data_IF_753354773909
#
_entry.id   IF_753354773909
#
_cell.length_a   1.000
_cell.length_b   1.000
_cell.length_c   1.000
_cell.angle_alpha   90.00
_cell.angle_beta   90.00
_cell.angle_gamma   90.00
#
_symmetry.space_group_name_H-M   'P 1'
#
loop_
_entity.id
_entity.type
_entity.pdbx_description
1 polymer ?
#
# COMPACT_ATOMS: atom_id res chain seq x y z
N UNK A 1 -26.86 16.51 9.50
CA UNK A 1 -25.71 16.20 10.31
C UNK A 1 -24.93 16.11 9.12
N UNK A 2 -23.58 17.20 8.58
CA UNK A 2 -22.83 17.32 7.66
C UNK A 2 -21.38 16.42 8.61
N UNK A 3 -21.77 15.20 8.05
CA UNK A 3 -20.16 14.45 7.66
C UNK A 3 -19.53 15.00 7.03
N UNK A 4 -18.39 16.11 7.09
CA UNK A 4 -17.87 16.96 6.21
C UNK A 4 -16.68 15.48 6.24
N UNK A 5 -16.69 14.93 4.76
CA UNK A 5 -15.61 13.92 4.52
C UNK A 5 -14.66 15.16 3.82
N UNK A 6 -13.74 14.72 4.57
CA UNK A 6 -12.59 15.23 4.55
C UNK A 6 -11.85 14.74 3.03
N UNK A 7 -11.49 16.24 2.39
CA UNK A 7 -11.35 16.04 0.83
C UNK A 7 -10.16 15.09 0.90
N UNK A 8 -10.64 13.99 0.11
CA UNK A 8 -9.30 12.86 -0.21
C UNK A 8 -8.47 13.68 -0.73
N UNK A 9 -7.44 13.97 -0.46
CA UNK A 9 -5.86 14.05 -1.17
C UNK A 9 -5.82 13.61 -2.67
N UNK A 10 -5.63 14.61 -3.70
CA UNK A 10 -5.66 14.23 -4.63
C UNK A 10 -4.89 12.80 -5.34
N UNK A 11 -5.25 11.61 -5.52
CA UNK A 11 -4.76 10.56 -5.82
C UNK A 11 -3.76 10.65 -7.36
N UNK A 12 -2.76 10.47 -7.13
CA UNK A 12 -2.01 10.86 -8.77
C UNK A 12 -2.37 9.31 -9.10
N UNK A 13 -2.53 9.23 -10.19
CA UNK A 13 -2.69 7.41 -11.05
C UNK A 13 -0.71 7.36 -11.63
N UNK A 14 -0.47 6.36 -10.74
CA UNK A 14 1.15 6.08 -11.37
C UNK A 14 1.28 5.24 -11.75
N UNK A 15 0.66 3.78 -11.67
CA UNK A 15 0.79 2.84 -12.12
C UNK A 15 2.10 2.34 -12.37
N UNK A 16 3.12 1.84 -10.89
CA UNK A 16 5.20 1.64 -11.26
C UNK A 16 4.79 0.41 -10.21
N UNK A 17 5.89 -0.49 -11.02
CA UNK A 17 6.05 -1.68 -9.99
C UNK A 17 6.53 -1.19 -8.71
N UNK A 18 6.18 -1.99 -7.50
CA UNK A 18 6.66 -1.89 -6.16
C UNK A 18 6.77 -3.30 -5.56
N UNK A 19 7.39 -3.17 -4.48
CA UNK A 19 7.27 -4.20 -3.54
C UNK A 19 6.95 -4.18 -2.11
N UNK A 20 6.22 -5.36 -1.72
CA UNK A 20 5.67 -5.35 -0.69
C UNK A 20 6.47 -6.57 0.28
N UNK A 21 7.00 -5.68 1.53
CA UNK A 21 7.69 -6.86 2.68
C UNK A 21 6.63 -6.59 3.87
N UNK A 22 6.85 -7.62 4.45
CA UNK A 22 5.81 -8.13 5.73
C UNK A 22 6.82 -7.98 6.66
N UNK A 23 6.23 -7.24 7.80
CA UNK A 23 6.30 -7.41 9.30
C UNK A 23 7.15 -8.57 9.73
N UNK A 24 8.39 -8.22 10.24
CA UNK A 24 9.03 -9.33 10.79
C UNK A 24 9.46 -10.30 9.73
N UNK A 25 9.47 -10.18 8.18
CA UNK A 25 10.43 -10.85 7.18
C UNK A 25 10.42 -10.38 6.09
N UNK A 26 11.66 -10.62 5.76
CA UNK A 26 12.78 -10.78 4.68
C UNK A 26 12.46 -10.91 3.36
N UNK A 27 10.97 -11.96 3.57
CA UNK A 27 10.39 -12.04 2.23
C UNK A 27 9.48 -10.28 1.18
N UNK A 28 10.19 -9.88 0.70
CA UNK A 28 9.34 -8.70 -0.56
C UNK A 28 8.84 -9.71 -1.83
N UNK A 29 7.87 -9.26 -2.01
CA UNK A 29 7.03 -9.78 -2.58
C UNK A 29 6.33 -8.42 -4.12
N UNK A 30 6.48 -8.67 -5.34
CA UNK A 30 6.60 -7.86 -6.41
C UNK A 30 5.14 -7.00 -6.23
N UNK A 31 4.03 -6.40 -6.61
CA UNK A 31 3.40 -5.43 -6.64
C UNK A 31 2.94 -4.05 -7.89
N UNK A 32 1.88 -4.11 -7.91
CA UNK A 32 1.63 -2.68 -8.51
C UNK A 32 1.43 -1.90 -7.76
N UNK A 33 1.90 -0.49 -7.75
CA UNK A 33 0.98 0.43 -7.14
C UNK A 33 0.67 1.33 -8.12
N UNK A 34 -1.10 1.17 -7.88
CA UNK A 34 -2.10 1.61 -8.88
C UNK A 34 -2.09 3.54 -8.77
N UNK A 35 -2.05 3.71 -7.77
CA UNK A 35 -2.43 5.29 -7.45
C UNK A 35 -1.90 4.94 -6.30
N UNK A 36 -1.21 6.82 -5.69
CA UNK A 36 -0.83 7.09 -4.47
C UNK A 36 -1.27 8.59 -4.14
N UNK A 37 -1.51 8.35 -3.03
CA UNK A 37 -1.59 9.78 -2.32
C UNK A 37 -0.22 10.32 -1.24
N UNK A 38 -0.20 11.40 -0.38
CA UNK A 38 0.60 11.51 0.45
C UNK A 38 0.43 10.47 1.50
N UNK A 39 -1.16 10.02 1.78
CA UNK A 39 -1.39 9.48 2.82
C UNK A 39 -1.82 7.89 2.85
N UNK A 40 -1.99 7.34 1.96
CA UNK A 40 -1.71 5.84 0.85
C UNK A 40 -1.48 5.41 -0.13
N UNK A 41 -1.83 4.46 -0.36
CA UNK A 41 -1.15 3.55 -1.93
C UNK A 41 -2.72 2.57 -2.11
N UNK A 42 -3.45 2.50 -3.65
CA UNK A 42 -3.82 1.26 -4.00
C UNK A 42 -2.84 0.39 -4.57
N UNK A 43 -2.55 -0.43 -4.13
CA UNK A 43 -1.51 -1.48 -4.18
C UNK A 43 -2.54 -2.99 -5.43
N UNK A 44 -2.31 -3.24 -6.32
CA UNK A 44 -2.26 -4.58 -6.78
C UNK A 44 -1.13 -5.69 -6.25
N UNK A 45 -1.58 -6.81 -5.92
CA UNK A 45 -0.52 -8.20 -5.43
C UNK A 45 -1.08 -9.56 -5.64
N UNK A 46 -0.55 -10.65 -6.27
CA UNK A 46 -1.42 -11.84 -6.36
C UNK A 46 -2.11 -12.60 -5.42
N UNK A 47 -1.73 -12.26 -4.11
CA UNK A 47 -2.16 -13.03 -2.92
C UNK A 47 -2.07 -11.70 -1.87
N UNK A 48 -2.88 -11.04 -2.60
CA UNK A 48 -3.57 -10.06 -1.23
C UNK A 48 -4.46 -10.29 -0.19
N UNK A 49 -5.16 -11.21 0.09
CA UNK A 49 -5.45 -11.99 1.28
C UNK A 49 -4.18 -12.70 1.80
N UNK A 50 -3.10 -13.00 2.25
CA UNK A 50 -2.02 -13.38 2.71
C UNK A 50 -1.09 -12.73 3.03
N UNK A 51 -1.72 -10.90 2.86
CA UNK A 51 -0.76 -9.90 3.27
C UNK A 51 -1.50 -9.86 4.95
N UNK A 52 -0.87 -9.99 5.82
CA UNK A 52 -0.81 -9.01 7.10
C UNK A 52 -1.61 -7.59 7.38
N UNK A 53 -1.89 -7.54 8.01
CA UNK A 53 -2.40 -6.14 8.20
C UNK A 53 -1.43 -4.94 8.38
N UNK A 54 -0.43 -5.26 9.08
CA UNK A 54 1.06 -4.38 8.24
C UNK A 54 1.97 -4.85 7.46
N UNK A 55 2.74 -3.96 6.92
CA UNK A 55 3.62 -3.78 5.55
C UNK A 55 4.27 -2.83 5.26
N UNK A 56 5.29 -3.48 4.60
CA UNK A 56 6.51 -1.80 3.87
C UNK A 56 5.77 -1.94 2.66
N UNK A 57 6.48 -0.92 1.96
CA UNK A 57 5.48 -0.57 0.72
C UNK A 57 6.74 0.07 0.11
N UNK A 58 7.60 -0.31 -0.83
CA UNK A 58 8.61 0.43 -1.52
C UNK A 58 8.67 0.19 -2.90
N UNK A 59 9.53 1.35 -3.28
CA UNK A 59 9.34 1.17 -5.20
C UNK A 59 10.67 0.59 -6.02
N UNK A 60 11.48 0.40 -4.78
CA UNK A 60 12.77 -0.56 -5.19
C UNK A 60 13.04 -1.93 -4.44
N UNK A 61 13.58 -2.95 -4.90
CA UNK A 61 13.59 -4.11 -4.12
C UNK A 61 14.24 -3.90 -2.87
N UNK A 62 15.07 -2.83 -2.39
CA UNK A 62 15.70 -2.37 -1.33
C UNK A 62 13.99 -2.21 0.17
N UNK A 63 13.67 -2.72 0.33
CA UNK A 63 12.58 -2.78 1.80
C UNK A 63 13.44 -1.83 3.06
N UNK A 64 14.64 -1.95 2.94
CA UNK A 64 14.95 -0.54 4.08
C UNK A 64 14.23 0.71 3.76
N UNK A 65 14.42 1.11 2.45
CA UNK A 65 13.69 2.22 2.34
C UNK A 65 11.95 2.18 2.03
N UNK A 66 11.34 1.56 2.18
CA UNK A 66 9.84 1.28 2.32
C UNK A 66 9.20 2.19 2.98
N UNK A 67 7.97 2.77 2.93
CA UNK A 67 7.00 2.97 3.84
C UNK A 67 6.14 2.07 4.61
N UNK A 68 6.63 2.14 6.18
CA UNK A 68 5.38 1.57 7.09
C UNK A 68 4.14 1.46 6.45
N UNK A 69 3.03 0.35 6.44
CA UNK A 69 1.59 0.24 5.91
C UNK A 69 0.97 -0.05 6.66
N UNK A 70 -0.71 0.43 7.11
CA UNK A 70 -1.33 -0.39 7.35
C UNK A 70 -2.88 -0.99 5.87
N UNK A 71 -2.94 -1.95 6.15
CA UNK A 71 -4.09 -2.39 5.06
C UNK A 71 -5.62 -2.25 5.41
N UNK A 72 -5.82 -1.00 4.81
CA UNK A 72 -7.37 -0.41 5.34
C UNK A 72 -8.74 -1.21 4.68
N UNK A 73 -8.37 -1.71 3.97
CA UNK A 73 -9.00 -2.73 2.59
C UNK A 73 -8.56 -3.22 1.73
N UNK A 74 -9.30 -4.76 1.86
CA UNK A 74 -9.00 -5.80 0.38
C UNK A 74 -10.13 -5.67 -0.31
N UNK A 75 -9.94 -6.19 -1.74
CA UNK A 75 -10.71 -6.53 -2.43
C UNK A 75 -10.13 -7.24 -3.68
N UNK A 76 -10.29 -8.90 -3.84
CA UNK A 76 -9.41 -9.52 -4.53
C UNK A 76 -8.43 -9.90 -4.72
N UNK A 77 -7.60 -8.97 -5.78
CA UNK A 77 -5.75 -8.76 -5.52
C UNK A 77 -5.09 -7.80 -5.49
N UNK A 78 -6.36 -6.47 -5.09
CA UNK A 78 -5.99 -4.98 -4.90
C UNK A 78 -6.59 -4.93 -3.74
N UNK A 79 -5.58 -4.11 -2.98
CA UNK A 79 -5.56 -3.69 -1.78
C UNK A 79 -5.38 -2.06 -1.96
N UNK A 80 -5.93 -1.49 -0.37
CA UNK A 80 -5.92 -0.19 -0.04
C UNK A 80 -4.64 -0.17 1.46
N UNK A 81 -3.79 0.82 1.47
CA UNK A 81 -2.65 0.70 2.59
C UNK A 81 -3.03 2.37 2.68
N UNK A 82 -2.71 2.35 3.86
CA UNK A 82 -2.69 3.87 4.69
C UNK A 82 -1.13 4.32 5.15
N UNK A 83 -0.49 4.90 4.64
CA UNK A 83 0.79 4.89 5.61
C UNK A 83 0.99 5.76 6.61
N UNK A 84 1.58 4.56 7.72
CA UNK A 84 1.94 4.90 8.80
C UNK A 84 3.20 5.33 9.72
N UNK A 85 3.33 6.09 10.69
CA UNK A 85 5.16 6.71 10.82
C UNK A 85 5.61 5.75 11.44
#
# INVERSE_FOLDING_TARGET
>A
MAVAGKKREARKSVRQSGWITLEGGFAARPCVVVDLSTAGAKVTVDEAQSLGPKLRLAFSRDARTGRNCEVVWRRGKTLGVKFVR
#
